data_IF_698216468236
#
_entry.id   IF_698216468236
#
_cell.length_a   1.000
_cell.length_b   1.000
_cell.length_c   1.000
_cell.angle_alpha   90.00
_cell.angle_beta   90.00
_cell.angle_gamma   90.00
#
_symmetry.space_group_name_H-M   'P 1'
#
loop_
_entity.id
_entity.type
_entity.pdbx_description
1 polymer ?
#
# COMPACT_ATOMS: atom_id res chain seq x y z
N UNK A 1 -26.69 -14.76 0.02
CA UNK A 1 -26.54 -13.93 -0.90
C UNK A 1 -26.63 -12.32 -0.74
N UNK A 2 -25.95 -11.58 -0.40
CA UNK A 2 -25.83 -9.90 -0.28
C UNK A 2 -26.42 -9.16 -1.58
N UNK A 3 -27.53 -8.73 -1.40
CA UNK A 3 -28.25 -7.74 -2.28
C UNK A 3 -27.10 -6.57 -2.59
N UNK A 4 -27.21 -5.96 -3.58
CA UNK A 4 -26.92 -4.46 -3.60
C UNK A 4 -27.34 -3.45 -2.86
N UNK A 5 -26.94 -2.67 -2.63
CA UNK A 5 -27.74 -1.20 -2.18
C UNK A 5 -28.79 -0.81 -3.37
N UNK A 6 -28.06 -0.76 -4.65
CA UNK A 6 -28.42 0.22 -5.74
C UNK A 6 -29.99 -1.15 -6.29
N UNK A 7 -30.25 -2.55 -5.74
CA UNK A 7 -31.04 -2.81 -6.33
C UNK A 7 -32.12 -3.29 -5.01
N UNK A 8 -31.48 -2.75 -3.97
CA UNK A 8 -32.61 -3.05 -2.39
C UNK A 8 -33.72 -1.58 -2.44
N UNK A 9 -32.94 -0.14 -3.08
CA UNK A 9 -33.53 0.98 -2.82
C UNK A 9 -34.58 1.28 -4.71
N UNK A 10 -34.19 0.46 -5.56
CA UNK A 10 -35.44 0.15 -7.09
C UNK A 10 -36.12 -0.94 -6.58
N UNK A 11 -36.16 -1.83 -6.05
CA UNK A 11 -37.00 -2.24 -5.53
C UNK A 11 -38.02 -1.73 -4.65
N UNK A 12 -37.84 -1.02 -3.66
CA UNK A 12 -38.83 -0.01 -2.51
C UNK A 12 -39.33 0.97 -3.35
N UNK A 13 -38.20 1.55 -4.38
CA UNK A 13 -39.31 2.65 -5.38
C UNK A 13 -40.10 1.79 -5.98
N UNK A 14 -40.03 1.31 -6.62
CA UNK A 14 -41.42 -0.19 -7.48
C UNK A 14 -42.59 -0.01 -6.31
N UNK A 15 -42.04 -0.32 -5.34
CA UNK A 15 -43.18 -0.91 -4.23
C UNK A 15 -43.93 0.19 -3.82
N UNK A 16 -43.25 0.93 -3.24
CA UNK A 16 -43.88 2.70 -3.02
C UNK A 16 -44.84 3.47 -4.38
N UNK A 17 -44.33 2.96 -5.17
CA UNK A 17 -44.97 3.34 -6.31
C UNK A 17 -46.31 2.74 -6.72
N UNK A 18 -46.84 1.64 -5.91
CA UNK A 18 -48.07 1.30 -5.87
C UNK A 18 -48.62 0.54 -7.40
N UNK A 19 -47.48 0.60 -8.65
CA UNK A 19 -48.08 0.33 -10.07
C UNK A 19 -47.74 -1.23 -9.82
N UNK A 20 -47.34 -2.46 -9.45
CA UNK A 20 -47.12 -3.57 -9.47
C UNK A 20 -47.38 -3.99 -8.27
N UNK A 21 -47.80 -5.50 -8.56
CA UNK A 21 -48.27 -6.40 -7.11
C UNK A 21 -46.91 -7.19 -6.84
N UNK A 22 -46.14 -7.11 -5.45
CA UNK A 22 -44.92 -7.63 -4.90
C UNK A 22 -44.63 -8.88 -5.55
N UNK A 23 -45.42 -9.64 -5.92
CA UNK A 23 -45.16 -11.30 -6.86
C UNK A 23 -44.73 -10.61 -8.20
N UNK A 24 -44.78 -10.10 -8.58
CA UNK A 24 -44.31 -9.37 -10.25
C UNK A 24 -42.82 -8.63 -10.32
N UNK A 25 -43.30 -7.60 -9.10
CA UNK A 25 -41.52 -7.08 -8.37
C UNK A 25 -40.50 -8.46 -8.54
N UNK A 26 -41.04 -9.00 -7.68
CA UNK A 26 -40.16 -10.58 -7.17
C UNK A 26 -39.08 -11.35 -8.26
N UNK A 27 -40.15 -11.70 -9.48
CA UNK A 27 -39.67 -12.42 -10.85
C UNK A 27 -38.80 -11.57 -11.29
N UNK A 28 -39.54 -9.92 -11.20
CA UNK A 28 -38.58 -8.88 -11.80
C UNK A 28 -37.18 -8.62 -11.92
N UNK A 29 -36.93 -8.80 -10.77
CA UNK A 29 -35.84 -8.18 -10.16
C UNK A 29 -35.02 -9.19 -9.12
N UNK A 30 -35.68 -10.37 -9.87
CA UNK A 30 -34.81 -12.20 -8.65
C UNK A 30 -34.69 -11.89 -7.22
N UNK A 31 -35.52 -11.39 -6.54
CA UNK A 31 -35.60 -10.94 -5.36
C UNK A 31 -37.12 -11.56 -4.90
N UNK A 32 -36.37 -12.61 -3.62
CA UNK A 32 -37.67 -13.26 -3.24
C UNK A 32 -38.74 -12.11 -2.61
N UNK A 33 -40.39 -12.77 -2.38
CA UNK A 33 -41.21 -11.93 -1.56
C UNK A 33 -40.80 -11.81 0.09
N UNK A 34 -40.39 -12.78 0.44
CA UNK A 34 -39.96 -12.40 2.02
C UNK A 34 -39.47 -11.29 2.42
N UNK A 35 -37.87 -10.85 1.44
CA UNK A 35 -36.94 -10.08 0.96
C UNK A 35 -37.44 -8.75 1.00
N UNK A 36 -38.49 -8.61 -0.06
CA UNK A 36 -39.41 -7.36 -0.40
C UNK A 36 -40.25 -6.99 0.68
N UNK A 37 -40.68 -7.64 1.91
CA UNK A 37 -41.65 -7.56 2.61
C UNK A 37 -41.10 -7.09 3.87
N UNK A 38 -39.43 -8.14 3.87
CA UNK A 38 -38.70 -7.22 4.99
C UNK A 38 -38.22 -6.14 5.01
N UNK A 39 -37.99 -5.07 3.74
CA UNK A 39 -37.39 -4.59 3.65
C UNK A 39 -38.37 -3.19 3.58
N UNK A 40 -39.60 -3.36 3.05
CA UNK A 40 -40.65 -2.34 3.55
C UNK A 40 -40.84 -2.27 4.71
N UNK A 41 -40.93 -3.25 5.31
CA UNK A 41 -41.07 -3.23 7.37
C UNK A 41 -39.99 -2.50 8.07
N UNK A 42 -39.05 -2.68 7.26
CA UNK A 42 -37.51 -1.45 7.96
C UNK A 42 -38.03 -0.15 7.74
N UNK A 43 -38.34 -0.04 5.97
CA UNK A 43 -38.33 1.39 5.57
C UNK A 43 -39.51 2.05 6.20
N UNK A 44 -40.49 1.44 6.72
CA UNK A 44 -41.93 1.95 7.51
C UNK A 44 -41.27 2.31 8.60
N UNK A 45 -40.60 1.53 9.93
CA UNK A 45 -40.11 2.03 10.71
C UNK A 45 -39.18 2.88 11.22
N UNK A 46 -38.53 3.49 10.53
CA UNK A 46 -37.22 4.08 10.14
C UNK A 46 -37.87 5.10 9.55
N UNK A 47 -38.62 5.59 8.76
CA UNK A 47 -39.03 6.79 7.65
C UNK A 47 -38.03 6.73 6.74
N UNK A 48 -36.68 5.81 6.24
CA UNK A 48 -35.99 5.94 5.58
C UNK A 48 -34.91 4.20 5.35
N UNK A 49 -34.50 3.74 4.59
CA UNK A 49 -33.38 2.63 4.67
C UNK A 49 -32.53 3.28 5.00
N UNK A 50 -32.49 3.52 6.29
CA UNK A 50 -31.26 2.89 7.44
C UNK A 50 -30.86 1.80 6.97
N UNK A 51 -29.61 1.81 6.15
CA UNK A 51 -29.08 0.86 5.65
C UNK A 51 -27.71 0.66 6.79
N UNK A 52 -28.50 -0.57 7.64
CA UNK A 52 -27.55 -1.03 8.53
C UNK A 52 -26.23 -1.30 7.43
N UNK A 53 -25.20 -0.28 6.44
CA UNK A 53 -24.03 -1.10 5.65
C UNK A 53 -23.95 -2.25 6.67
N UNK A 54 -23.55 -3.48 5.85
CA UNK A 54 -23.02 -4.53 6.82
C UNK A 54 -21.53 -3.98 7.78
N UNK A 55 -21.68 -4.59 8.75
CA UNK A 55 -20.18 -4.14 9.91
C UNK A 55 -19.26 -4.15 8.87
N UNK A 56 -18.69 -3.05 8.43
CA UNK A 56 -17.38 -3.11 7.95
C UNK A 56 -16.61 -3.93 8.47
N UNK A 57 -16.36 -5.09 7.37
CA UNK A 57 -15.18 -6.17 7.72
C UNK A 57 -13.96 -5.51 7.80
N UNK A 58 -12.76 -5.71 9.10
CA UNK A 58 -11.87 -5.09 9.48
C UNK A 58 -10.50 -4.70 8.37
N UNK A 59 -10.97 -5.73 7.41
CA UNK A 59 -10.21 -5.94 6.03
C UNK A 59 -10.96 -4.62 4.81
N UNK A 60 -12.26 -4.09 4.83
CA UNK A 60 -12.96 -3.04 4.54
C UNK A 60 -12.68 -1.70 4.85
N UNK A 61 -11.73 -1.61 5.81
CA UNK A 61 -11.01 -0.35 5.95
C UNK A 61 -9.78 -0.31 5.59
N UNK A 62 -10.41 1.20 4.74
CA UNK A 62 -8.65 2.19 4.06
C UNK A 62 -7.94 2.17 5.05
N UNK A 63 -6.79 2.50 4.90
CA UNK A 63 -5.21 3.13 5.46
C UNK A 63 -5.87 4.36 6.20
N UNK A 64 -6.09 5.26 5.88
CA UNK A 64 -7.12 6.48 5.77
C UNK A 64 -8.22 6.97 7.18
N UNK A 65 -9.17 5.85 6.73
CA UNK A 65 -10.59 5.20 8.24
C UNK A 65 -9.60 4.79 9.21
N UNK A 66 -8.56 3.73 8.64
CA UNK A 66 -8.09 3.20 10.22
C UNK A 66 -7.18 3.81 11.32
N UNK A 67 -6.22 5.29 10.43
CA UNK A 67 -5.42 6.05 11.22
C UNK A 67 -6.81 7.24 11.49
N UNK A 68 -8.19 7.32 11.08
CA UNK A 68 -9.03 8.36 11.75
C UNK A 68 -9.62 7.70 12.92
N UNK A 69 -9.57 6.51 12.77
CA UNK A 69 -10.33 5.53 13.79
C UNK A 69 -9.48 5.16 15.37
N UNK A 70 -7.91 5.21 15.09
CA UNK A 70 -7.18 5.51 16.00
C UNK A 70 -6.86 6.52 16.94
N UNK A 71 -7.06 7.76 15.76
CA UNK A 71 -7.10 9.44 16.67
C UNK A 71 -8.11 9.70 17.03
N UNK A 72 -9.22 9.01 17.08
CA UNK A 72 -11.05 9.37 17.44
C UNK A 72 -10.90 8.23 18.51
N UNK A 73 -9.94 7.28 18.72
CA UNK A 73 -10.12 6.61 20.13
C UNK A 73 -9.13 6.45 21.11
N UNK A 74 -7.93 7.58 20.80
CA UNK A 74 -6.74 7.72 21.45
C UNK A 74 -7.24 8.62 22.93
N UNK A 75 -8.17 8.95 22.60
CA UNK A 75 -8.87 10.41 24.26
C UNK A 75 -9.73 9.63 24.35
N UNK A 76 -10.36 8.29 24.12
CA UNK A 76 -11.58 7.72 24.86
C UNK A 76 -10.72 6.66 25.98
N UNK A 77 -11.57 6.57 27.03
CA UNK A 77 -11.47 5.39 28.19
C UNK A 77 -11.63 4.31 27.59
N UNK A 78 -11.05 3.08 27.97
CA UNK A 78 -11.13 1.51 27.64
C UNK A 78 -12.63 1.28 27.97
N UNK A 79 -13.60 1.71 27.95
CA UNK A 79 -15.29 1.16 28.27
C UNK A 79 -15.50 1.82 26.74
N UNK A 80 -15.29 3.13 26.85
CA UNK A 80 -15.62 3.91 25.91
C UNK A 80 -15.06 3.07 24.16
N UNK A 81 -13.86 2.97 24.09
CA UNK A 81 -13.62 2.50 23.28
C UNK A 81 -14.14 0.86 22.98
N UNK A 82 -14.43 0.17 23.72
CA UNK A 82 -14.55 -1.45 23.17
C UNK A 82 -16.79 -0.87 22.91
N UNK A 83 -16.97 -0.42 23.32
CA UNK A 83 -18.47 0.85 22.77
C UNK A 83 -18.12 0.69 20.82
N UNK A 84 -17.53 2.02 21.17
CA UNK A 84 -17.13 2.05 19.75
C UNK A 84 -16.69 1.27 18.80
N UNK A 85 -15.88 0.56 19.09
CA UNK A 85 -15.50 -0.98 18.42
C UNK A 85 -16.64 -1.74 18.13
N UNK A 86 -17.32 -2.02 18.88
CA UNK A 86 -18.38 -2.69 19.03
C UNK A 86 -19.49 -2.39 18.02
N UNK A 87 -20.00 -0.90 17.62
CA UNK A 87 -20.61 0.38 16.88
C UNK A 87 -20.21 -0.04 15.44
N UNK A 88 -19.37 -0.50 15.41
CA UNK A 88 -18.01 -0.27 14.01
C UNK A 88 -17.82 -1.21 13.49
N UNK A 89 -18.40 -2.72 14.00
CA UNK A 89 -18.09 -3.95 13.67
C UNK A 89 -16.46 -4.35 14.01
N UNK A 90 -16.13 -3.44 15.07
CA UNK A 90 -13.87 -3.98 14.99
C UNK A 90 -14.44 -3.99 16.29
N UNK A 91 -12.97 -5.03 16.29
CA UNK A 91 -12.72 -5.15 17.83
C UNK A 91 -11.09 -4.71 18.70
N UNK A 92 -11.06 -4.25 19.50
CA UNK A 92 -9.50 -3.65 20.45
C UNK A 92 -8.79 -4.34 19.61
N UNK A 93 -8.11 -5.51 19.61
CA UNK A 93 -7.13 -5.93 18.94
C UNK A 93 -7.14 -5.25 17.35
N UNK A 94 -8.34 -5.09 16.46
CA UNK A 94 -7.54 -4.77 15.45
C UNK A 94 -7.20 -3.16 15.62
N UNK A 95 -7.71 -2.33 16.64
CA UNK A 95 -7.37 -1.04 16.96
C UNK A 95 -5.45 -1.17 17.11
N UNK A 96 -5.22 -2.16 17.80
CA UNK A 96 -4.11 -2.02 18.44
C UNK A 96 -3.04 -3.11 17.23
N UNK A 97 -4.09 -3.54 16.59
CA UNK A 97 -2.90 -4.18 15.32
C UNK A 97 -2.50 -2.77 14.02
N UNK A 98 -3.66 -2.46 14.26
CA UNK A 98 -3.51 -0.77 13.21
C UNK A 98 -2.44 -0.03 13.61
N UNK A 99 -2.17 0.30 15.43
CA UNK A 99 -1.35 0.68 15.52
C UNK A 99 -0.16 0.36 15.66
N UNK A 100 -0.29 -0.53 15.67
CA UNK A 100 1.29 -1.35 15.57
C UNK A 100 1.39 -0.80 14.30
N UNK A 101 0.89 -1.47 13.08
CA UNK A 101 1.36 -1.29 11.69
C UNK A 101 1.75 0.16 11.11
N UNK A 102 0.71 1.06 11.35
CA UNK A 102 1.24 2.12 11.50
C UNK A 102 2.13 2.66 12.14
N UNK A 103 2.88 2.54 13.46
CA UNK A 103 4.46 2.89 13.65
C UNK A 103 5.04 2.21 12.98
N UNK A 104 4.81 0.53 12.57
CA UNK A 104 5.99 -0.24 12.11
C UNK A 104 6.33 0.19 10.62
N UNK A 105 5.34 0.90 9.86
CA UNK A 105 5.00 1.75 8.76
C UNK A 105 5.89 2.86 8.70
N UNK A 106 6.09 3.81 10.11
CA UNK A 106 6.83 5.04 9.82
C UNK A 106 8.58 5.15 10.33
N UNK A 107 8.55 3.52 11.19
CA UNK A 107 9.98 2.98 11.38
C UNK A 107 10.49 2.51 10.10
N UNK A 108 11.14 2.95 9.82
CA UNK A 108 11.78 2.29 8.44
C UNK A 108 12.77 1.07 8.97
N UNK A 109 11.83 -0.13 8.48
CA UNK A 109 12.62 -1.48 8.42
C UNK A 109 13.71 -1.21 8.11
N UNK A 110 15.11 -1.49 8.24
CA UNK A 110 16.23 -1.31 7.65
C UNK A 110 15.49 -2.57 6.72
N UNK A 111 15.34 -2.50 5.32
CA UNK A 111 15.18 -3.67 4.20
C UNK A 111 16.78 -4.53 4.44
N UNK A 112 16.56 -5.72 4.81
CA UNK A 112 17.90 -6.56 4.61
C UNK A 112 18.34 -6.74 3.41
N UNK A 113 17.54 -6.41 2.37
CA UNK A 113 18.03 -6.48 1.26
C UNK A 113 18.64 -4.70 0.64
N UNK A 114 18.42 -3.58 0.91
CA UNK A 114 18.89 -2.66 1.15
C UNK A 114 20.01 -2.92 1.43
N UNK A 115 20.64 -3.62 2.78
CA UNK A 115 21.85 -3.40 3.86
C UNK A 115 22.75 -4.17 2.60
N UNK A 116 22.07 -5.39 2.31
CA UNK A 116 22.93 -6.35 1.17
C UNK A 116 23.51 -5.62 0.12
N UNK A 117 22.43 -4.80 -0.51
CA UNK A 117 22.78 -4.22 -1.73
C UNK A 117 23.99 -3.00 -1.35
N UNK A 118 23.66 -2.36 -0.67
CA UNK A 118 24.81 -1.00 0.11
C UNK A 118 26.09 -2.16 0.82
N UNK A 119 26.04 -2.92 0.82
CA UNK A 119 27.29 -4.11 1.12
C UNK A 119 27.93 -4.36 0.07
N UNK A 120 27.17 -4.61 -0.93
CA UNK A 120 27.84 -5.29 -2.06
C UNK A 120 27.83 -4.18 -2.89
N UNK A 121 27.33 -2.95 -3.50
CA UNK A 121 28.15 -1.61 -4.01
C UNK A 121 29.26 -1.14 -3.32
N UNK A 122 29.66 -1.04 -1.89
CA UNK A 122 30.51 -0.62 -0.86
C UNK A 122 31.72 -1.79 -1.72
N UNK A 123 31.27 -3.49 -1.82
CA UNK A 123 32.80 -4.08 -2.40
C UNK A 123 32.98 -3.66 -4.14
N UNK A 124 32.21 -3.00 -4.44
CA UNK A 124 32.16 -2.93 -5.99
C UNK A 124 33.21 -1.59 -6.50
N UNK A 125 32.69 -1.07 -4.86
CA UNK A 125 33.55 0.59 -5.60
C UNK A 125 34.82 0.19 -4.76
N UNK A 126 34.86 -0.76 -3.87
CA UNK A 126 36.55 -0.96 -3.50
C UNK A 126 37.42 -1.36 -4.99
N UNK A 127 36.44 -2.64 -5.63
CA UNK A 127 36.82 -2.82 -6.42
C UNK A 127 37.79 -1.99 -7.77
N UNK A 128 36.53 -1.76 -7.97
CA UNK A 128 37.03 -0.50 -9.29
C UNK A 128 37.71 0.97 -8.92
N UNK A 129 37.81 0.80 -7.09
CA UNK A 129 38.99 2.20 -7.36
C UNK A 129 40.29 1.68 -6.98
N UNK A 130 40.22 0.11 -6.96
CA UNK A 130 41.76 -0.67 -7.02
C UNK A 130 41.81 -0.89 -8.41
N UNK A 131 41.02 -0.94 -9.36
CA UNK A 131 41.56 -1.63 -10.75
C UNK A 131 42.12 -0.02 -11.77
N UNK A 132 41.45 1.17 -11.29
CA UNK A 132 41.30 2.06 -11.39
C UNK A 132 42.83 2.54 -11.19
N UNK A 133 43.61 2.44 -10.05
CA UNK A 133 44.37 3.07 -9.55
C UNK A 133 46.07 2.12 -9.76
N UNK A 134 45.60 0.87 -10.06
CA UNK A 134 46.23 -0.03 -10.95
C UNK A 134 46.68 0.45 -12.52
N UNK A 135 45.58 0.63 -13.09
CA UNK A 135 45.94 1.37 -14.51
C UNK A 135 46.33 2.57 -14.33
N UNK A 136 46.41 3.61 -13.86
CA UNK A 136 46.74 5.04 -13.73
C UNK A 136 48.25 4.74 -13.23
N UNK A 137 48.45 3.61 -12.43
CA UNK A 137 50.46 3.59 -12.08
C UNK A 137 50.71 2.89 -13.43
N UNK A 138 49.77 1.70 -14.06
CA UNK A 138 50.30 1.29 -15.69
C UNK A 138 50.72 2.62 -16.54
N UNK A 139 49.75 3.75 -16.52
CA UNK A 139 49.78 4.47 -17.56
C UNK A 139 50.57 5.66 -17.32
N UNK A 140 51.07 5.82 -15.73
CA UNK A 140 52.30 6.81 -15.68
C UNK A 140 53.25 6.21 -16.00
N UNK A 141 53.87 4.88 -15.65
CA UNK A 141 55.02 4.01 -16.07
C UNK A 141 55.15 3.99 -17.39
N UNK A 142 53.95 3.94 -18.68
CA UNK A 142 54.03 4.18 -19.75
C UNK A 142 54.32 5.45 -20.35
N UNK A 143 53.83 6.57 -19.75
CA UNK A 143 54.43 7.77 -19.84
C UNK A 143 55.44 8.49 -19.33
N UNK A 144 55.96 7.96 -18.23
CA UNK A 144 57.73 7.95 -18.14
C UNK A 144 58.61 7.42 -18.89
N UNK A 145 57.93 6.16 -19.42
CA UNK A 145 59.01 5.40 -20.68
C UNK A 145 59.21 5.88 -21.76
N UNK A 146 58.13 6.34 -22.35
CA UNK A 146 57.81 7.54 -23.47
C UNK A 146 58.70 9.02 -23.51
N UNK A 147 58.62 9.53 -21.90
CA UNK A 147 59.64 11.10 -21.75
C UNK A 147 60.92 10.72 -21.66
N UNK A 148 61.39 9.45 -21.54
CA UNK A 148 62.51 8.58 -21.62
C UNK A 148 63.04 8.35 -22.34
N UNK A 149 62.45 7.85 -23.71
CA UNK A 149 62.75 7.73 -24.63
C UNK A 149 62.85 8.48 -26.02
N UNK A 150 62.10 10.00 -25.37
CA UNK A 150 62.08 11.30 -25.82
C UNK A 150 63.24 11.74 -25.58
N UNK A 151 63.88 11.96 -24.24
CA UNK A 151 64.90 12.81 -24.37
C UNK A 151 65.88 11.76 -24.52
N UNK A 152 66.25 10.54 -24.99
CA UNK A 152 66.85 9.60 -25.02
C UNK A 152 67.47 10.20 -26.85
N UNK A 153 66.44 10.22 -27.52
CA UNK A 153 66.77 10.25 -28.86
C UNK A 153 67.05 11.78 -29.26
N UNK A 154 66.75 13.02 -28.22
CA UNK A 154 67.22 13.94 -28.12
C UNK A 154 68.75 14.33 -28.07
N UNK A 155 69.13 13.66 -27.26
CA UNK A 155 70.61 13.43 -26.68
C UNK A 155 71.54 13.00 -27.45
N UNK A 156 70.93 11.27 -28.10
CA UNK A 156 71.85 10.36 -28.77
C UNK A 156 71.77 10.57 -30.03
N UNK A 157 70.63 10.90 -30.56
CA UNK A 157 69.89 11.44 -32.08
C UNK A 157 68.84 10.08 -32.10
N UNK A 158 68.43 10.21 -33.10
CA UNK A 158 67.40 8.59 -33.38
C UNK A 158 68.27 7.68 -33.53
N UNK A 159 68.31 6.31 -33.00
CA UNK A 159 68.80 5.27 -33.36
C UNK A 159 68.04 4.87 -35.11
N UNK A 160 68.67 4.57 -35.76
CA UNK A 160 67.84 4.33 -36.97
C UNK A 160 68.22 2.86 -37.25
N UNK A 161 67.14 2.86 -36.55
CA UNK A 161 66.14 1.15 -36.76
C UNK A 161 66.05 0.72 -37.51
N UNK A 162 65.66 -0.07 -38.62
CA UNK A 162 64.76 -0.44 -39.21
C UNK A 162 63.88 -1.46 -38.77
#
# INVERSE_FOLDING_TARGET
MGYSIQLKEAVLKKVLQGNKPHHEIAKELGVGRSTIGKWLREYKQNGSIKLKSKEKRPKDWTAEERISAIIKTGSMTADERTAWCRKNGIFIHNLDQWKKDAISAIIPKANKEQIEEYKNLKKEIAALKKDLSRKDKALAETAALLVLKKKAQEIWGESEDD
#
